data_IF_808183591842
#
_entry.id   IF_808183591842
#
_cell.length_a   1.000
_cell.length_b   1.000
_cell.length_c   1.000
_cell.angle_alpha   90.00
_cell.angle_beta   90.00
_cell.angle_gamma   90.00
#
_symmetry.space_group_name_H-M   'P 1'
#
loop_
_entity.id
_entity.type
_entity.pdbx_description
1 polymer ?
#
# COMPACT_ATOMS: atom_id res chain seq x y z
N UNK A 1 24.50 -0.56 12.85
CA UNK A 1 23.90 0.20 13.80
C UNK A 1 22.92 1.05 12.56
N UNK A 2 23.51 1.42 11.70
CA UNK A 2 22.58 2.34 10.53
C UNK A 2 21.97 1.52 9.52
N UNK A 3 22.37 0.84 9.30
CA UNK A 3 21.41 -0.22 8.86
C UNK A 3 20.54 -0.97 9.08
N UNK A 4 20.24 -0.69 10.68
CA UNK A 4 19.15 -1.27 11.34
C UNK A 4 18.15 -0.21 11.42
N UNK A 5 18.55 1.19 11.61
CA UNK A 5 18.03 2.23 10.93
C UNK A 5 16.98 2.73 9.82
N UNK A 6 17.97 2.16 8.80
CA UNK A 6 17.39 1.95 7.30
C UNK A 6 16.24 1.19 7.23
N UNK A 7 16.75 -0.60 8.25
CA UNK A 7 15.69 -1.18 7.92
C UNK A 7 14.20 -0.99 8.42
N UNK A 8 14.37 -0.73 9.48
CA UNK A 8 13.09 -0.32 10.42
C UNK A 8 12.55 1.28 9.70
N UNK A 9 13.07 1.94 9.33
CA UNK A 9 12.61 3.62 8.29
C UNK A 9 11.80 3.06 7.31
N UNK A 10 12.36 2.14 6.26
CA UNK A 10 11.81 1.14 5.70
C UNK A 10 10.57 0.77 5.49
N UNK A 11 10.88 -0.12 6.80
CA UNK A 11 9.47 -0.93 7.48
C UNK A 11 8.37 -0.22 7.65
N UNK A 12 8.58 1.11 8.75
CA UNK A 12 7.25 2.06 8.92
C UNK A 12 7.18 2.83 7.73
N UNK A 13 8.06 3.19 6.95
CA UNK A 13 7.80 3.94 6.16
C UNK A 13 6.58 3.03 4.49
N UNK A 14 7.07 2.09 4.48
CA UNK A 14 6.06 1.13 3.50
C UNK A 14 4.72 0.67 3.95
N UNK A 15 4.90 0.42 5.52
CA UNK A 15 3.75 0.10 6.60
C UNK A 15 2.68 1.76 6.36
N UNK A 16 3.24 2.69 6.61
CA UNK A 16 2.67 3.92 6.65
C UNK A 16 2.00 3.99 5.12
N UNK A 17 2.59 4.39 4.21
CA UNK A 17 2.18 4.14 2.78
C UNK A 17 1.08 3.20 2.69
N UNK A 18 1.15 1.98 2.57
CA UNK A 18 -0.01 0.58 2.83
C UNK A 18 -1.01 1.74 3.50
N UNK A 19 -0.62 1.54 4.71
CA UNK A 19 -2.11 2.35 5.32
C UNK A 19 -2.90 3.50 4.91
N UNK A 20 -2.06 3.90 4.32
CA UNK A 20 -2.85 5.11 3.39
C UNK A 20 -3.58 4.62 2.24
N UNK A 21 -2.98 3.85 1.49
CA UNK A 21 -3.49 3.16 0.23
C UNK A 21 -5.20 2.64 0.66
N UNK A 22 -4.77 1.81 1.49
CA UNK A 22 -5.90 1.06 2.56
C UNK A 22 -6.83 2.25 2.56
N UNK A 23 -6.49 2.84 3.73
CA UNK A 23 -7.56 4.49 3.79
C UNK A 23 -8.50 5.32 2.71
N UNK A 24 -7.48 5.11 1.85
CA UNK A 24 -8.19 6.12 0.25
C UNK A 24 -8.81 5.25 -0.18
N UNK A 25 -8.70 3.84 -0.73
CA UNK A 25 -9.87 2.68 -1.21
C UNK A 25 -11.10 2.98 -0.21
N UNK A 26 -10.70 2.54 1.18
CA UNK A 26 -12.00 2.32 2.14
C UNK A 26 -12.92 3.51 1.84
N UNK A 27 -12.23 4.48 1.65
CA UNK A 27 -13.14 6.27 1.74
C UNK A 27 -13.63 6.33 0.55
N UNK A 28 -13.63 5.64 -0.54
CA UNK A 28 -13.93 5.59 -2.08
C UNK A 28 -15.30 5.56 -2.15
N UNK A 29 -16.52 6.88 -2.05
CA UNK A 29 -17.94 6.70 -1.62
C UNK A 29 -18.19 6.45 -4.01
N UNK A 30 -19.40 5.62 -3.95
CA UNK A 30 -20.07 5.06 -5.31
C UNK A 30 -20.28 6.61 -5.70
N UNK A 31 -20.93 7.88 -4.96
CA UNK A 31 -20.93 9.30 -6.05
C UNK A 31 -19.73 9.76 -6.16
N UNK A 32 -18.82 9.77 -5.35
CA UNK A 32 -17.06 10.50 -5.46
C UNK A 32 -16.63 9.68 -6.77
N UNK A 33 -16.96 8.42 -7.37
CA UNK A 33 -16.37 7.69 -8.29
C UNK A 33 -17.20 7.96 -9.67
N UNK A 34 -18.88 8.50 -9.43
CA UNK A 34 -19.44 9.01 -10.68
C UNK A 34 -19.18 10.02 -11.05
N UNK A 35 -18.83 11.08 -10.07
CA UNK A 35 -18.80 12.59 -9.94
C UNK A 35 -16.78 12.62 -10.63
N UNK A 36 -16.25 11.95 -10.65
CA UNK A 36 -14.60 11.50 -11.18
C UNK A 36 -14.84 11.12 -12.51
N UNK A 37 -15.97 9.84 -12.90
CA UNK A 37 -15.89 9.80 -14.39
C UNK A 37 -16.77 10.68 -14.77
N UNK A 38 -17.80 11.59 -14.66
CA UNK A 38 -18.30 12.46 -15.04
C UNK A 38 -17.14 13.61 -15.78
N UNK A 39 -16.49 13.96 -14.56
CA UNK A 39 -15.38 15.27 -14.76
C UNK A 39 -13.99 14.56 -15.82
N UNK A 40 -13.71 13.83 -15.52
CA UNK A 40 -12.64 12.81 -15.84
C UNK A 40 -12.80 11.17 -16.40
N UNK A 41 -13.47 11.22 -17.74
CA UNK A 41 -13.84 9.51 -17.90
C UNK A 41 -12.79 8.59 -17.85
N UNK A 42 -11.64 9.16 -18.18
CA UNK A 42 -10.46 8.22 -18.50
C UNK A 42 -9.99 7.55 -16.78
N UNK A 43 -10.03 8.59 -15.87
CA UNK A 43 -9.51 8.56 -14.75
C UNK A 43 -10.39 7.93 -14.18
N UNK A 44 -11.98 8.52 -13.94
CA UNK A 44 -12.79 7.34 -13.57
C UNK A 44 -13.18 6.11 -13.77
N UNK A 45 -12.91 5.73 -15.18
CA UNK A 45 -13.20 4.35 -15.59
C UNK A 45 -11.66 3.59 -14.73
N UNK A 46 -10.86 4.44 -14.77
CA UNK A 46 -10.09 3.00 -13.87
C UNK A 46 -9.98 3.14 -12.61
N UNK A 47 -10.87 4.38 -11.82
CA UNK A 47 -10.71 4.16 -10.65
C UNK A 47 -12.25 3.23 -10.26
N UNK A 48 -13.26 2.83 -10.97
CA UNK A 48 -14.24 3.02 -10.66
C UNK A 48 -13.61 1.19 -11.34
N UNK A 49 -13.05 0.47 -12.16
CA UNK A 49 -12.42 -0.72 -12.12
C UNK A 49 -11.50 -1.11 -11.17
N UNK A 50 -10.74 -0.15 -10.30
CA UNK A 50 -10.29 -0.35 -8.71
C UNK A 50 -11.24 -0.86 -7.78
N UNK A 51 -11.67 -0.10 -8.05
CA UNK A 51 -12.96 -0.63 -6.69
C UNK A 51 -14.23 -1.62 -7.37
N UNK A 52 -14.29 -1.89 -8.40
CA UNK A 52 -14.76 -3.20 -8.86
C UNK A 52 -13.66 -4.86 -8.05
N UNK A 53 -12.48 -4.03 -7.76
CA UNK A 53 -11.02 -5.39 -7.59
C UNK A 53 -10.53 -4.86 -6.36
N UNK A 54 -11.69 -4.66 -5.48
CA UNK A 54 -10.78 -3.73 -4.07
C UNK A 54 -10.49 -4.51 -3.23
N UNK A 55 -11.20 -5.95 -3.17
CA UNK A 55 -10.32 -7.25 -1.87
C UNK A 55 -8.91 -7.24 -2.75
N UNK A 56 -8.94 -7.70 -4.17
CA UNK A 56 -7.78 -7.89 -5.15
C UNK A 56 -6.46 -6.66 -4.47
N UNK A 57 -7.29 -5.71 -4.69
CA UNK A 57 -5.77 -4.33 -4.41
C UNK A 57 -5.51 -4.38 -2.75
N UNK A 58 -6.75 -4.39 -1.63
CA UNK A 58 -6.05 -4.76 -0.33
C UNK A 58 -5.39 -5.72 -0.54
N UNK A 59 -5.51 -6.95 -0.98
CA UNK A 59 -4.74 -8.33 -1.01
C UNK A 59 -3.60 -7.98 -1.16
N UNK A 60 -3.53 -7.53 -2.59
CA UNK A 60 -2.21 -6.73 -2.86
C UNK A 60 -1.06 -5.94 -2.19
N UNK A 61 -1.66 -5.08 -1.22
CA UNK A 61 -1.07 -3.88 -0.46
C UNK A 61 -0.75 -4.47 0.74
N UNK A 62 -1.15 -5.59 1.33
CA UNK A 62 -1.32 -6.62 2.65
C UNK A 62 0.28 -7.29 2.20
N UNK A 63 0.34 -7.92 0.84
CA UNK A 63 1.11 -8.81 0.99
C UNK A 63 2.18 -7.96 0.28
N UNK A 64 2.34 -6.67 -0.18
CA UNK A 64 3.88 -5.58 -0.46
C UNK A 64 4.02 -5.73 1.27
N UNK A 65 3.06 -5.28 1.88
CA UNK A 65 3.56 -5.01 3.23
C UNK A 65 4.19 -5.81 4.26
N UNK A 66 3.88 -7.56 4.03
CA UNK A 66 4.50 -8.35 4.49
C UNK A 66 5.60 -8.66 3.76
N UNK A 67 5.70 -8.79 2.74
CA UNK A 67 7.54 -8.68 1.77
C UNK A 67 8.52 -7.83 2.00
N UNK A 68 8.01 -6.65 2.89
CA UNK A 68 8.87 -5.34 3.19
C UNK A 68 9.07 -5.62 4.67
N UNK A 69 8.41 -6.27 5.45
CA UNK A 69 8.76 -6.83 6.46
C UNK A 69 9.57 -7.87 6.83
N UNK A 70 9.04 -9.18 5.94
CA UNK A 70 10.01 -10.13 5.93
C UNK A 70 11.31 -9.58 5.55
N UNK A 71 11.88 -9.32 4.55
CA UNK A 71 13.15 -8.89 4.13
C UNK A 71 13.55 -8.21 4.81
N UNK A 72 13.20 -7.01 5.60
CA UNK A 72 13.50 -5.87 6.47
C UNK A 72 14.20 -6.98 7.56
N UNK A 73 13.06 -8.02 8.48
CA UNK A 73 13.43 -8.84 9.28
C UNK A 73 14.53 -9.81 8.61
N UNK A 74 14.40 -10.06 7.72
CA UNK A 74 15.85 -11.06 7.54
C UNK A 74 17.24 -10.62 7.35
N UNK A 75 16.96 -8.92 6.88
CA UNK A 75 18.43 -7.79 7.03
C UNK A 75 19.12 -7.26 8.37
N UNK A 76 17.75 -7.27 8.99
CA UNK A 76 17.88 -6.72 10.43
C UNK A 76 18.62 -8.53 11.20
N UNK A 77 18.20 -9.56 10.95
CA UNK A 77 18.54 -10.85 11.36
C UNK A 77 20.19 -11.35 10.97
N UNK A 78 20.49 -10.81 9.75
CA UNK A 78 21.81 -11.29 9.00
C UNK A 78 22.91 -10.30 9.90
N UNK A 79 22.25 -9.07 10.44
CA UNK A 79 23.06 -8.21 10.91
C UNK A 79 23.39 -8.08 12.44
N UNK A 80 22.37 -8.75 12.88
CA UNK A 80 22.84 -9.37 14.01
C UNK A 80 23.16 -10.00 15.24
N UNK A 81 23.49 -11.29 13.51
CA UNK A 81 24.19 -12.47 13.44
C UNK A 81 26.02 -12.16 13.47
N UNK A 82 25.95 -11.28 12.64
CA UNK A 82 27.25 -10.72 12.27
C UNK A 82 28.19 -9.77 13.04
#
# INVERSE_FOLDING_TARGET
MTLLVVYLVIAIGVSFLCSILEAVLLSMTPPFVERMAQDRPRAGAIVQQIRKRMDESLASILILNTFAHTMGAAGVGAQALS
#
